data_IF_208029826830
#
_entry.id   IF_208029826830
#
_cell.length_a   1.000
_cell.length_b   1.000
_cell.length_c   1.000
_cell.angle_alpha   90.00
_cell.angle_beta   90.00
_cell.angle_gamma   90.00
#
_symmetry.space_group_name_H-M   'P 1'
#
loop_
_entity.id
_entity.type
_entity.pdbx_description
1 polymer ?
#
# COMPACT_ATOMS: atom_id res chain seq x y z
N UNK A 1 13.14 0.16 16.01
CA UNK A 1 14.81 -0.23 16.48
C UNK A 1 15.42 -0.02 15.46
N UNK A 2 16.32 0.75 14.44
CA UNK A 2 16.41 1.19 13.46
C UNK A 2 17.70 0.18 13.25
N UNK A 3 18.22 -0.47 12.45
CA UNK A 3 18.64 -1.51 11.66
C UNK A 3 20.20 -1.13 11.80
N UNK A 4 21.75 -1.54 12.69
CA UNK A 4 22.79 -0.81 12.22
C UNK A 4 23.21 -1.57 10.73
N UNK A 5 23.52 -0.47 9.93
CA UNK A 5 24.02 -0.75 8.80
C UNK A 5 25.89 -0.99 8.52
N UNK A 6 26.52 -0.70 9.41
CA UNK A 6 28.03 -0.25 9.62
C UNK A 6 28.32 0.62 9.67
N UNK A 7 29.99 0.62 9.35
CA UNK A 7 31.05 1.96 9.47
C UNK A 7 31.41 2.59 8.04
N UNK A 8 30.81 3.67 7.95
CA UNK A 8 30.76 4.07 6.87
C UNK A 8 31.63 5.42 6.57
N UNK A 9 32.29 5.43 5.41
CA UNK A 9 33.35 6.82 5.48
C UNK A 9 32.61 7.89 4.57
N UNK A 10 32.16 8.02 4.32
CA UNK A 10 30.72 9.31 3.33
C UNK A 10 29.83 8.73 3.21
N UNK A 11 28.73 9.91 2.93
CA UNK A 11 27.56 10.04 2.78
C UNK A 11 27.42 9.58 1.49
N UNK A 12 28.11 9.46 0.81
CA UNK A 12 27.55 8.58 -0.60
C UNK A 12 27.23 7.24 -0.59
N UNK A 13 28.07 6.32 0.40
CA UNK A 13 28.09 5.39 0.93
C UNK A 13 26.94 4.61 1.16
N UNK A 14 26.39 5.69 2.44
CA UNK A 14 25.06 5.67 2.96
C UNK A 14 24.16 5.31 2.04
N UNK A 15 23.98 6.65 1.31
CA UNK A 15 22.91 6.43 -0.07
C UNK A 15 23.00 5.74 -1.24
N UNK A 16 23.85 5.22 -1.11
CA UNK A 16 24.20 3.88 -2.25
C UNK A 16 23.30 2.63 -1.32
N UNK A 17 23.75 2.61 -0.04
CA UNK A 17 23.16 0.96 0.60
C UNK A 17 21.54 1.59 0.23
N UNK A 18 21.11 2.58 0.70
CA UNK A 18 19.46 3.18 0.85
C UNK A 18 19.05 2.48 -0.76
N UNK A 19 19.49 3.35 -1.52
CA UNK A 19 19.27 2.60 -2.93
C UNK A 19 19.15 1.70 -3.11
N UNK A 20 20.39 0.60 -2.95
CA UNK A 20 20.28 -0.71 -2.91
C UNK A 20 19.43 -1.52 -2.19
N UNK A 21 18.70 -1.34 -1.55
CA UNK A 21 17.73 -1.56 -0.84
C UNK A 21 18.22 -2.79 0.10
N UNK A 22 19.49 -2.43 1.45
CA UNK A 22 20.54 -3.21 1.93
C UNK A 22 19.56 -4.25 3.03
N UNK A 23 19.83 -5.52 2.59
CA UNK A 23 18.58 -6.62 3.13
C UNK A 23 16.82 -6.48 3.02
N UNK A 24 16.54 -4.99 3.11
CA UNK A 24 14.93 -4.84 3.14
C UNK A 24 14.83 -3.49 2.45
N UNK A 25 13.60 -3.05 2.21
CA UNK A 25 13.20 -1.78 1.57
C UNK A 25 13.78 -0.67 2.36
N UNK A 26 14.66 0.33 2.37
CA UNK A 26 15.30 1.65 2.01
C UNK A 26 13.76 2.79 2.72
N UNK A 27 13.49 3.45 3.36
CA UNK A 27 12.94 4.81 3.51
C UNK A 27 13.44 5.40 3.69
N UNK A 28 15.26 5.53 4.14
CA UNK A 28 15.57 6.85 4.39
C UNK A 28 17.06 6.48 5.31
N UNK A 29 18.15 7.05 5.20
CA UNK A 29 19.36 6.71 6.12
C UNK A 29 19.52 8.27 7.17
N UNK A 30 20.29 7.98 8.09
CA UNK A 30 20.76 9.21 8.74
C UNK A 30 22.40 8.55 8.84
N UNK A 31 22.89 10.12 8.95
CA UNK A 31 24.62 9.98 8.51
C UNK A 31 25.19 11.27 10.00
N UNK A 32 26.02 10.20 10.75
CA UNK A 32 26.24 11.07 11.40
C UNK A 32 28.06 11.35 11.16
N UNK A 33 28.75 12.42 11.05
CA UNK A 33 29.94 12.61 10.16
C UNK A 33 31.13 12.57 11.74
N UNK A 34 30.54 13.19 13.07
CA UNK A 34 30.90 12.60 14.28
C UNK A 34 30.94 11.76 14.96
N UNK A 35 30.40 11.04 14.31
CA UNK A 35 30.58 9.45 15.31
C UNK A 35 31.01 8.20 13.99
N UNK A 36 31.76 8.77 13.43
CA UNK A 36 33.15 8.07 12.44
C UNK A 36 32.53 7.81 11.19
N UNK A 37 31.41 8.35 10.58
CA UNK A 37 30.41 8.33 9.60
C UNK A 37 29.26 7.37 9.24
N UNK A 38 28.99 6.83 10.84
CA UNK A 38 28.32 5.60 11.30
C UNK A 38 26.64 6.21 10.88
N UNK A 39 26.34 5.01 9.93
CA UNK A 39 24.79 5.34 8.91
C UNK A 39 23.79 4.59 9.35
N UNK A 40 23.00 5.14 9.75
CA UNK A 40 21.72 4.74 10.07
C UNK A 40 20.73 3.84 9.24
N UNK A 41 19.79 3.04 8.27
CA UNK A 41 19.20 2.75 7.38
C UNK A 41 18.02 2.61 8.42
N UNK A 42 16.29 3.53 7.68
CA UNK A 42 15.41 3.22 8.44
C UNK A 42 14.60 2.30 7.51
N UNK A 43 14.30 1.07 7.71
CA UNK A 43 13.34 0.01 7.32
C UNK A 43 11.59 0.38 7.23
N UNK A 44 11.48 1.60 7.96
CA UNK A 44 10.04 1.70 8.03
C UNK A 44 9.69 3.59 7.20
N UNK A 45 8.67 3.90 6.99
CA UNK A 45 7.81 4.97 6.40
C UNK A 45 8.10 6.07 7.29
N UNK A 46 9.30 7.14 7.16
CA UNK A 46 9.20 8.48 7.99
C UNK A 46 8.10 9.70 7.99
N UNK A 47 7.37 9.39 8.68
CA UNK A 47 6.06 9.78 8.52
C UNK A 47 6.16 10.89 9.81
N UNK A 48 7.03 12.32 9.00
CA UNK A 48 7.15 13.73 10.03
C UNK A 48 7.74 14.62 9.11
N UNK A 49 7.44 15.42 9.41
CA UNK A 49 7.75 16.95 8.96
C UNK A 49 9.01 17.08 10.00
N UNK A 50 10.80 16.96 9.17
CA UNK A 50 11.82 16.68 10.06
C UNK A 50 12.27 18.29 10.12
N UNK A 51 12.20 18.85 11.48
CA UNK A 51 12.89 19.50 12.53
C UNK A 51 14.25 19.98 11.91
N UNK A 52 14.88 20.61 11.12
CA UNK A 52 16.38 20.54 11.38
C UNK A 52 16.56 21.67 12.57
N UNK A 53 17.03 20.88 14.00
CA UNK A 53 18.05 21.31 14.83
C UNK A 53 19.28 22.52 14.49
N UNK A 54 19.26 23.97 14.55
CA UNK A 54 20.18 24.92 14.13
C UNK A 54 21.39 24.14 14.30
N UNK A 55 21.72 23.42 15.56
CA UNK A 55 23.00 22.58 15.74
C UNK A 55 23.56 21.80 15.68
N UNK A 56 22.46 20.88 14.87
CA UNK A 56 23.14 19.41 14.67
C UNK A 56 23.82 18.61 13.62
N UNK A 57 24.80 18.30 13.75
CA UNK A 57 25.31 17.83 12.69
C UNK A 57 25.40 16.57 11.94
N UNK A 58 24.37 16.50 12.45
CA UNK A 58 23.74 14.91 12.13
C UNK A 58 22.87 15.41 10.94
N UNK A 59 22.85 14.22 9.31
CA UNK A 59 21.75 14.90 8.81
C UNK A 59 21.12 13.67 8.48
N UNK A 60 19.64 13.77 7.93
CA UNK A 60 18.67 13.03 7.99
C UNK A 60 18.02 12.93 6.61
N UNK A 61 18.25 11.87 6.02
CA UNK A 61 17.96 11.82 4.17
C UNK A 61 17.02 10.99 4.31
N UNK A 62 15.55 11.67 3.97
CA UNK A 62 14.56 10.45 3.44
C UNK A 62 15.31 10.21 1.59
N UNK A 63 15.25 8.65 1.46
CA UNK A 63 15.13 8.08 0.72
C UNK A 63 13.55 9.03 -0.34
N UNK A 64 13.86 9.88 -0.81
CA UNK A 64 12.93 10.39 -2.37
C UNK A 64 12.84 8.98 -2.90
N UNK A 65 11.58 8.96 -2.68
CA UNK A 65 11.02 7.35 -3.69
C UNK A 65 11.05 7.49 -4.94
N UNK A 66 11.88 7.32 -5.98
CA UNK A 66 10.98 7.55 -6.68
C UNK A 66 10.08 8.10 -7.37
N UNK A 67 9.93 9.42 -7.73
CA UNK A 67 9.45 10.12 -7.89
C UNK A 67 7.63 9.88 -7.26
N UNK A 68 7.31 10.10 -5.87
CA UNK A 68 5.84 10.52 -5.97
C UNK A 68 5.27 10.43 -7.17
N UNK A 69 4.98 10.37 -7.93
CA UNK A 69 4.14 10.59 -9.03
C UNK A 69 2.58 11.17 -8.22
N UNK A 70 2.85 12.59 -8.06
CA UNK A 70 1.87 13.06 -7.15
C UNK A 70 0.32 12.93 -7.95
N UNK A 71 -0.09 11.77 -7.12
CA UNK A 71 -1.30 11.50 -7.65
C UNK A 71 -1.72 10.01 -8.43
N UNK A 72 -0.52 9.07 -8.21
CA UNK A 72 -0.55 7.62 -8.19
C UNK A 72 -0.96 6.88 -6.87
N UNK A 73 -1.59 5.87 -7.01
CA UNK A 73 -1.63 5.02 -5.67
C UNK A 73 -1.02 3.37 -5.80
N UNK A 74 -1.28 3.16 -4.54
CA UNK A 74 -0.48 1.93 -4.00
C UNK A 74 -1.44 0.63 -4.65
N UNK A 75 -0.94 -0.31 -4.40
CA UNK A 75 -2.12 -1.36 -4.41
C UNK A 75 -3.42 -1.52 -3.70
N UNK A 76 -4.17 -2.34 -3.92
CA UNK A 76 -5.67 -2.68 -3.16
C UNK A 76 -5.30 -3.96 -2.69
N UNK A 77 -5.57 -3.94 -1.41
CA UNK A 77 -5.55 -5.39 -0.89
C UNK A 77 -7.01 -5.63 0.00
N UNK A 78 -7.84 -7.27 -0.25
CA UNK A 78 -8.92 -7.44 0.21
C UNK A 78 -8.71 -7.16 2.17
N UNK A 79 -9.14 -6.66 2.76
CA UNK A 79 -9.69 -6.99 4.31
C UNK A 79 -9.96 -8.27 4.34
N UNK A 80 -9.35 -8.85 5.32
CA UNK A 80 -10.17 -9.95 6.00
C UNK A 80 -10.97 -9.92 7.19
N UNK A 81 -11.73 -8.38 7.39
CA UNK A 81 -12.37 -8.41 8.42
C UNK A 81 -14.04 -8.63 8.99
N UNK A 82 -14.20 -9.38 7.97
CA UNK A 82 -15.92 -9.74 7.89
C UNK A 82 -15.82 -10.90 8.28
N UNK A 83 -17.36 -10.74 9.22
CA UNK A 83 -17.79 -12.08 9.77
C UNK A 83 -18.82 -13.53 8.96
N UNK A 84 -18.75 -12.73 7.75
CA UNK A 84 -18.81 -13.84 6.20
C UNK A 84 -17.74 -14.77 5.82
N UNK A 85 -18.15 -15.39 5.28
CA UNK A 85 -17.38 -16.15 4.34
C UNK A 85 -16.18 -15.08 3.22
N UNK A 86 -14.68 -14.99 2.71
CA UNK A 86 -14.37 -14.06 1.98
C UNK A 86 -14.18 -14.64 0.94
N UNK A 87 -14.90 -14.14 0.00
CA UNK A 87 -14.43 -14.52 -1.65
C UNK A 87 -13.27 -14.07 -2.56
N UNK A 88 -12.87 -14.61 -3.21
CA UNK A 88 -11.74 -14.17 -4.22
C UNK A 88 -12.04 -12.96 -4.89
N UNK A 89 -10.85 -11.84 -4.20
CA UNK A 89 -10.92 -10.51 -4.61
C UNK A 89 -9.38 -10.60 -5.73
N UNK A 90 -9.92 -9.89 -6.68
CA UNK A 90 -8.61 -9.47 -7.41
C UNK A 90 -8.58 -8.22 -8.34
N UNK A 91 -7.26 -7.58 -8.53
CA UNK A 91 -7.05 -6.58 -8.86
C UNK A 91 -6.29 -6.10 -10.05
N UNK A 92 -7.04 -5.57 -11.70
CA UNK A 92 -6.44 -5.38 -12.65
C UNK A 92 -6.67 -3.61 -12.91
N UNK A 93 -4.73 -3.36 -12.39
CA UNK A 93 -4.70 -2.05 -12.92
C UNK A 93 -4.54 -1.41 -14.54
N UNK A 94 -4.80 -0.25 -14.64
CA UNK A 94 -4.31 0.34 -15.75
C UNK A 94 -2.61 0.37 -15.75
N UNK A 95 -2.25 1.12 -15.27
CA UNK A 95 -0.41 0.89 -15.36
C UNK A 95 -0.22 0.28 -13.88
N UNK A 96 1.09 -0.54 -13.85
CA UNK A 96 1.74 -1.25 -12.59
C UNK A 96 2.66 -0.32 -12.01
N UNK A 97 3.13 0.83 -12.31
CA UNK A 97 4.06 1.18 -12.21
C UNK A 97 3.09 2.58 -11.27
N UNK A 98 2.41 3.21 -11.85
CA UNK A 98 1.76 4.74 -11.50
C UNK A 98 0.19 3.99 -11.71
N UNK A 99 -0.67 3.21 -10.80
CA UNK A 99 -2.00 3.26 -10.98
C UNK A 99 -2.87 4.59 -10.81
N UNK A 100 -3.84 4.73 -11.76
CA UNK A 100 -4.92 5.53 -11.40
C UNK A 100 -5.86 5.27 -11.69
N UNK A 101 -6.30 3.84 -12.38
CA UNK A 101 -7.90 3.30 -11.70
C UNK A 101 -7.33 1.87 -11.69
N UNK A 102 -8.15 1.02 -11.08
CA UNK A 102 -8.63 -0.04 -10.96
C UNK A 102 -9.46 -0.76 -11.20
N UNK A 103 -9.66 -2.41 -11.76
CA UNK A 103 -10.81 -2.85 -11.96
C UNK A 103 -10.92 -3.93 -10.81
N UNK A 104 -11.81 -3.71 -9.79
CA UNK A 104 -12.08 -4.42 -8.40
C UNK A 104 -12.85 -5.89 -9.23
N UNK A 105 -12.37 -7.32 -8.75
CA UNK A 105 -13.41 -8.44 -9.17
C UNK A 105 -13.23 -9.38 -8.09
N UNK A 106 -14.64 -9.14 -7.55
CA UNK A 106 -15.07 -10.30 -6.61
C UNK A 106 -15.83 -11.20 -7.00
N UNK A 107 -15.54 -12.49 -6.62
CA UNK A 107 -16.52 -13.79 -7.12
C UNK A 107 -16.25 -15.05 -5.88
N UNK A 108 -16.69 -16.36 -5.86
CA UNK A 108 -16.53 -17.58 -5.44
C UNK A 108 -15.38 -18.28 -6.06
N UNK A 109 -14.90 -18.76 -4.97
CA UNK A 109 -13.46 -19.71 -5.15
C UNK A 109 -13.89 -20.73 -6.56
N UNK A 110 -13.12 -20.97 -7.61
CA UNK A 110 -13.64 -21.71 -8.59
C UNK A 110 -13.81 -23.28 -7.49
N UNK A 111 -14.57 -24.53 -7.71
CA UNK A 111 -14.64 -25.60 -7.23
C UNK A 111 -15.52 -25.66 -6.28
N UNK A 112 -16.13 -24.44 -5.35
CA UNK A 112 -17.18 -24.55 -4.61
C UNK A 112 -18.54 -25.58 -5.40
N UNK A 113 -18.84 -26.77 -4.91
CA UNK A 113 -19.86 -27.48 -5.09
C UNK A 113 -21.66 -26.56 -4.85
N UNK A 114 -21.27 -25.29 -4.52
CA UNK A 114 -23.11 -24.55 -4.44
C UNK A 114 -22.50 -23.13 -4.84
N UNK A 115 -23.25 -22.30 -5.58
CA UNK A 115 -23.34 -21.05 -5.58
C UNK A 115 -23.35 -20.07 -4.65
N UNK A 116 -22.81 -19.16 -4.30
CA UNK A 116 -23.04 -17.99 -3.59
C UNK A 116 -23.18 -17.01 -4.00
N UNK A 117 -23.82 -16.22 -3.35
CA UNK A 117 -23.65 -14.82 -3.52
C UNK A 117 -22.56 -13.70 -2.95
N UNK A 118 -22.38 -12.72 -3.98
CA UNK A 118 -21.25 -12.36 -3.98
C UNK A 118 -20.72 -10.45 -3.88
N UNK A 119 -20.53 -10.08 -2.97
CA UNK A 119 -20.47 -8.61 -2.94
C UNK A 119 -19.49 -7.88 -2.47
N UNK A 120 -19.19 -6.90 -3.28
CA UNK A 120 -17.82 -5.94 -3.06
C UNK A 120 -18.43 -5.30 -1.90
N UNK A 121 -17.58 -4.63 -0.63
CA UNK A 121 -17.90 -4.10 0.22
C UNK A 121 -16.68 -3.37 0.57
N UNK A 122 -16.94 -1.65 0.60
CA UNK A 122 -16.17 -0.37 1.03
C UNK A 122 -16.40 -0.31 2.51
N UNK A 123 -15.40 -0.19 3.10
CA UNK A 123 -15.16 0.21 4.77
C UNK A 123 -16.31 -0.31 5.51
N UNK A 124 -16.41 -1.85 5.44
CA UNK A 124 -17.84 -2.64 5.63
C UNK A 124 -18.69 -2.53 5.80
N UNK A 125 -19.19 -1.24 5.82
CA UNK A 125 -20.83 -1.15 5.43
C UNK A 125 -21.36 -0.65 4.28
N UNK A 126 -20.61 -0.50 3.38
CA UNK A 126 -20.98 0.10 2.10
C UNK A 126 -20.93 -1.24 0.84
N UNK A 127 -21.90 -1.85 0.35
CA UNK A 127 -22.37 -2.49 -0.87
C UNK A 127 -22.26 -1.91 -1.90
N UNK A 128 -20.83 -1.83 -2.78
CA UNK A 128 -21.33 -1.33 -4.20
C UNK A 128 -21.90 -1.98 -5.05
N UNK A 129 -21.33 -3.42 -5.16
CA UNK A 129 -22.35 -3.95 -6.46
C UNK A 129 -22.17 -5.88 -5.30
N UNK A 130 -23.57 -6.76 -5.96
CA UNK A 130 -23.96 -7.50 -5.37
C UNK A 130 -24.41 -8.29 -7.14
N UNK A 131 -23.58 -9.75 -6.83
CA UNK A 131 -23.97 -10.82 -7.79
C UNK A 131 -24.63 -12.02 -7.14
N UNK A 132 -25.62 -12.42 -8.16
CA UNK A 132 -26.14 -13.87 -7.55
C UNK A 132 -25.36 -15.06 -8.40
N UNK A 133 -25.67 -15.96 -7.25
CA UNK A 133 -25.50 -17.41 -7.69
C UNK A 133 -24.12 -17.71 -8.64
N UNK A 134 -23.03 -17.29 -7.63
CA UNK A 134 -21.62 -17.73 -8.10
C UNK A 134 -21.13 -16.36 -9.22
N UNK A 135 -22.15 -15.60 -9.34
CA UNK A 135 -21.86 -14.18 -10.23
C UNK A 135 -20.39 -13.54 -9.76
N UNK A 136 -19.05 -13.47 -10.72
CA UNK A 136 -18.09 -12.87 -10.61
C UNK A 136 -18.63 -11.32 -11.25
N UNK A 137 -18.19 -10.17 -9.71
CA UNK A 137 -18.87 -8.89 -10.20
C UNK A 137 -17.25 -8.31 -10.22
N UNK A 138 -17.62 -6.82 -10.56
CA UNK A 138 -16.86 -6.14 -10.91
C UNK A 138 -17.17 -4.57 -10.57
N UNK A 139 -16.24 -3.94 -9.70
CA UNK A 139 -16.17 -2.32 -10.00
C UNK A 139 -15.00 -1.46 -9.89
N UNK A 140 -15.25 -0.37 -10.03
CA UNK A 140 -14.12 0.46 -10.62
C UNK A 140 -13.35 0.97 -9.46
N UNK A 141 -12.51 1.32 -9.60
CA UNK A 141 -11.69 2.50 -8.41
C UNK A 141 -10.96 3.20 -8.95
N UNK A 142 -11.28 4.60 -8.27
CA UNK A 142 -9.95 5.91 -9.20
C UNK A 142 -9.21 6.04 -8.25
N UNK A 143 -8.16 6.63 -8.85
CA UNK A 143 -6.78 7.00 -7.09
C UNK A 143 -7.09 8.74 -8.28
N UNK A 144 -6.87 9.44 -6.66
CA UNK A 144 -6.54 10.50 -6.74
C UNK A 144 -5.97 10.86 -5.48
N UNK A 145 -4.74 11.62 -5.76
CA UNK A 145 -3.74 12.23 -4.74
C UNK A 145 -3.19 10.91 -3.98
N UNK A 146 -3.33 9.45 -4.75
CA UNK A 146 -2.56 8.42 -3.62
C UNK A 146 -3.50 8.02 -2.81
N UNK A 147 -4.43 8.25 -2.68
CA UNK A 147 -5.88 7.75 -2.18
C UNK A 147 -6.84 6.97 -3.33
N UNK A 148 -7.52 5.71 -3.20
CA UNK A 148 -8.47 5.42 -3.56
C UNK A 148 -9.73 5.38 -3.31
N UNK A 149 -10.06 4.96 -4.45
CA UNK A 149 -11.94 5.92 -4.45
C UNK A 149 -12.54 4.84 -4.94
N UNK A 150 -14.02 5.05 -4.31
CA UNK A 150 -14.88 3.68 -4.94
C UNK A 150 -16.51 4.27 -4.59
N UNK A 151 -17.46 3.80 -5.84
CA UNK A 151 -18.66 4.09 -5.67
C UNK A 151 -19.24 5.47 -6.39
N UNK A 152 -20.34 5.41 -5.83
CA UNK A 152 -21.04 7.12 -6.41
C UNK A 152 -22.00 6.96 -5.41
N UNK A 153 -22.31 7.99 -4.46
CA UNK A 153 -20.72 8.99 -4.83
C UNK A 153 -19.37 8.37 -4.41
N UNK A 154 -18.22 9.10 -4.51
CA UNK A 154 -17.11 8.24 -4.46
C UNK A 154 -16.56 8.52 -2.99
N UNK A 155 -16.07 7.07 -2.54
CA UNK A 155 -15.93 6.83 -0.97
C UNK A 155 -14.29 6.55 -0.64
N UNK A 156 -13.66 7.40 -0.10
CA UNK A 156 -12.66 6.71 0.18
C UNK A 156 -11.88 5.51 1.00
N UNK A 157 -11.55 4.70 0.27
CA UNK A 157 -11.59 2.98 0.68
C UNK A 157 -10.21 3.09 1.65
N UNK A 158 -10.78 2.58 2.77
CA UNK A 158 -10.08 2.12 4.00
C UNK A 158 -9.93 0.72 4.38
N UNK A 159 -11.11 -0.24 3.98
CA UNK A 159 -11.53 -1.60 3.64
C UNK A 159 -12.05 -1.78 2.36
N UNK A 160 -11.33 -2.93 2.13
CA UNK A 160 -12.55 -3.65 0.86
C UNK A 160 -12.64 -5.07 0.71
N UNK A 161 -13.43 -5.26 0.67
CA UNK A 161 -13.74 -6.80 0.95
C UNK A 161 -14.64 -7.68 0.03
N UNK A 162 -14.54 -9.00 -0.34
CA UNK A 162 -15.36 -9.65 -1.38
C UNK A 162 -15.66 -10.36 -0.27
N UNK A 163 -17.27 -10.55 0.26
CA UNK A 163 -18.24 -10.86 0.94
C UNK A 163 -19.31 -12.26 0.98
N UNK A 164 -19.08 -13.20 0.74
CA UNK A 164 -19.89 -14.28 -0.11
C UNK A 164 -21.14 -14.81 1.07
N UNK A 165 -22.04 -15.19 0.73
CA UNK A 165 -23.66 -15.33 1.36
C UNK A 165 -24.20 -16.48 0.90
N UNK A 166 -25.23 -17.21 1.49
CA UNK A 166 -25.97 -18.26 0.94
C UNK A 166 -26.96 -17.40 0.15
N UNK A 167 -27.77 -18.20 -0.97
CA UNK A 167 -28.65 -17.46 -1.99
C UNK A 167 -30.42 -17.85 -0.87
N UNK A 168 -30.95 -16.70 -1.07
CA UNK A 168 -32.41 -16.71 -0.15
C UNK A 168 -32.82 -17.76 -0.81
#
# INVERSE_FOLDING_TARGET
>A
MGSFAGYFKTRVECQKLCKQNYQEKCYGYMYEPQKRGTCSIFQYSLNANFYNSPNSKVSLFKKCGDAVVTGCCGELTQSSTSFLANGDMSFTYNDNKCRSTATVTCGQPKGLGFEKNAAIVVNRINYLKIGWLGETIHAQASCSNGTWKMGNPPLIVSTLECQLSDPP
#
